data_IF_541428344255
#
_entry.id   IF_541428344255
#
_cell.length_a   1.000
_cell.length_b   1.000
_cell.length_c   1.000
_cell.angle_alpha   90.00
_cell.angle_beta   90.00
_cell.angle_gamma   90.00
#
_symmetry.space_group_name_H-M   'P 1'
#
loop_
_entity.id
_entity.type
_entity.pdbx_description
1 polymer ?
#
# COMPACT_ATOMS: atom_id res chain seq x y z
N UNK A 1 -0.65 -0.42 -13.16
CA UNK A 1 -0.48 -0.69 -11.69
C UNK A 1 0.84 -0.40 -11.37
N UNK A 2 0.14 0.15 -9.98
CA UNK A 2 1.84 -0.23 -9.07
C UNK A 2 1.87 -0.42 -7.66
N UNK A 3 2.67 -1.23 -7.71
CA UNK A 3 2.78 -2.06 -6.06
C UNK A 3 4.10 -1.95 -6.00
N UNK A 4 3.81 -1.07 -4.21
CA UNK A 4 4.90 -0.62 -2.95
C UNK A 4 4.70 -0.98 -2.05
N UNK A 5 6.45 -1.51 -1.83
CA UNK A 5 6.81 -1.86 -0.17
C UNK A 5 7.31 -0.69 0.46
N UNK A 6 6.14 -0.53 1.61
CA UNK A 6 6.76 1.02 2.07
C UNK A 6 6.71 0.14 3.46
N UNK A 7 7.95 0.67 4.28
CA UNK A 7 7.54 0.69 5.90
C UNK A 7 7.23 2.21 6.72
N UNK A 8 6.35 1.87 7.45
CA UNK A 8 5.24 2.94 7.83
C UNK A 8 5.64 3.17 9.51
N UNK A 9 5.28 4.21 9.93
CA UNK A 9 5.48 3.92 11.85
C UNK A 9 3.84 4.13 12.69
N UNK A 10 3.19 3.31 13.12
CA UNK A 10 2.12 3.66 13.44
C UNK A 10 2.34 4.72 14.71
N UNK A 11 1.03 5.43 14.20
CA UNK A 11 0.68 7.06 15.08
C UNK A 11 0.28 7.43 16.40
N UNK A 12 -0.58 6.01 16.73
CA UNK A 12 -1.35 5.59 17.92
C UNK A 12 -1.34 4.10 17.91
N UNK A 13 -1.71 3.75 19.15
CA UNK A 13 -2.04 1.70 19.21
C UNK A 13 -3.33 2.37 18.48
N UNK A 14 -3.46 1.30 17.32
CA UNK A 14 -4.93 0.84 16.40
C UNK A 14 -4.45 -0.28 16.44
N UNK A 15 -5.30 -1.27 16.66
CA UNK A 15 -5.67 -3.04 16.37
C UNK A 15 -4.77 -3.53 17.12
N UNK A 16 -3.44 -4.37 16.13
CA UNK A 16 -2.55 -5.30 17.37
C UNK A 16 -1.52 -4.04 17.19
N UNK A 17 -1.66 -3.00 16.84
CA UNK A 17 0.09 -2.00 16.40
C UNK A 17 0.02 -1.40 17.58
N UNK A 18 1.40 -0.87 18.39
CA UNK A 18 1.63 0.07 19.34
C UNK A 18 1.89 1.38 18.28
N UNK A 19 1.57 2.83 18.99
CA UNK A 19 2.19 3.99 18.63
C UNK A 19 3.85 3.97 18.47
N UNK A 20 4.38 4.40 17.07
CA UNK A 20 5.79 4.18 17.45
C UNK A 20 6.40 2.92 16.89
N UNK A 21 5.50 2.18 16.71
CA UNK A 21 5.90 0.83 15.99
C UNK A 21 6.12 1.10 14.57
N UNK A 22 7.24 0.01 13.96
CA UNK A 22 7.30 0.08 12.00
C UNK A 22 6.68 -0.69 12.11
N UNK A 23 5.90 -0.61 10.61
CA UNK A 23 4.96 -1.82 10.36
C UNK A 23 5.17 -1.56 9.03
N UNK A 24 5.33 -2.98 8.13
CA UNK A 24 5.59 -3.21 6.59
C UNK A 24 4.38 -3.25 6.23
N UNK A 25 4.54 -2.55 4.83
CA UNK A 25 3.21 -2.91 4.20
C UNK A 25 3.30 -3.25 2.22
N UNK A 26 2.72 -3.71 2.20
CA UNK A 26 2.31 -4.00 0.58
C UNK A 26 0.99 -2.42 -0.01
N UNK A 27 1.25 -2.07 -0.89
CA UNK A 27 0.13 -1.28 -1.07
C UNK A 27 0.06 -1.44 -2.98
N UNK A 28 -1.18 -1.51 -3.36
CA UNK A 28 -1.39 -1.36 -4.83
C UNK A 28 -2.07 -0.27 -5.44
N UNK A 29 -1.56 0.15 -6.12
CA UNK A 29 -2.35 1.55 -6.50
C UNK A 29 -2.62 1.53 -7.98
N UNK A 30 -3.91 1.51 -8.72
CA UNK A 30 -4.57 1.29 -9.70
C UNK A 30 -4.23 3.00 -10.08
N UNK A 31 -3.65 3.48 -11.14
CA UNK A 31 -2.96 5.01 -11.27
C UNK A 31 -2.36 5.16 -12.44
N UNK A 32 -2.41 6.42 -13.23
CA UNK A 32 -1.97 6.62 -14.40
C UNK A 32 -0.54 6.49 -14.50
N UNK A 33 0.39 7.35 -12.95
CA UNK A 33 1.63 7.37 -13.65
C UNK A 33 2.05 7.32 -11.94
N UNK A 34 3.50 6.60 -11.77
CA UNK A 34 4.44 6.67 -10.74
C UNK A 34 4.43 7.50 -10.06
N UNK A 35 4.38 8.95 -10.04
CA UNK A 35 4.64 10.48 -9.52
C UNK A 35 3.58 10.02 -8.31
N UNK A 36 2.07 10.23 -9.05
CA UNK A 36 1.17 10.17 -8.31
C UNK A 36 0.73 9.04 -7.63
N UNK A 37 1.03 7.89 -8.00
CA UNK A 37 0.66 6.35 -7.34
C UNK A 37 1.99 6.51 -6.27
N UNK A 38 3.05 6.69 -6.35
CA UNK A 38 4.17 7.37 -5.00
C UNK A 38 2.89 8.29 -3.99
N UNK A 39 2.87 9.27 -4.32
CA UNK A 39 1.91 10.13 -3.24
C UNK A 39 1.18 9.52 -2.70
N UNK A 40 -0.25 8.94 -3.49
CA UNK A 40 -1.22 8.32 -3.29
C UNK A 40 -0.94 7.05 -1.77
N UNK A 41 0.67 6.43 -2.28
CA UNK A 41 0.63 5.16 -1.55
C UNK A 41 0.44 5.66 -0.19
N UNK A 42 1.50 6.70 0.01
CA UNK A 42 1.33 7.37 1.43
C UNK A 42 0.66 8.13 1.87
N UNK A 43 -0.52 9.36 1.54
CA UNK A 43 -1.40 9.52 1.99
C UNK A 43 -2.55 8.49 2.03
N UNK A 44 -2.25 7.36 1.60
CA UNK A 44 -3.41 6.39 1.66
C UNK A 44 -3.24 5.87 3.53
N UNK A 45 -2.19 5.49 3.40
CA UNK A 45 -1.43 4.93 5.08
C UNK A 45 -1.34 6.17 5.95
N UNK A 46 -1.28 7.32 5.65
CA UNK A 46 -1.52 8.83 6.42
C UNK A 46 -3.18 8.72 6.84
N UNK A 47 -3.74 8.16 6.20
CA UNK A 47 -5.09 8.22 6.42
C UNK A 47 -5.48 7.11 7.46
N UNK A 48 -5.03 6.10 6.98
CA UNK A 48 -4.89 5.01 8.04
C UNK A 48 -4.77 5.22 9.18
N UNK A 49 -4.10 6.47 9.65
CA UNK A 49 -3.14 6.40 10.92
C UNK A 49 -1.14 6.00 10.99
N UNK A 50 -0.90 5.78 10.00
CA UNK A 50 0.26 5.34 9.69
C UNK A 50 1.38 6.60 9.51
N UNK A 51 2.35 6.96 9.58
CA UNK A 51 3.29 8.06 9.30
C UNK A 51 4.35 7.85 9.00
N UNK A 52 5.47 8.36 8.65
CA UNK A 52 6.98 8.36 7.93
C UNK A 52 7.02 7.46 7.09
N UNK A 53 6.29 7.31 6.04
CA UNK A 53 6.32 6.20 5.50
C UNK A 53 7.27 6.11 4.63
N UNK A 54 8.31 5.47 4.14
CA UNK A 54 9.55 4.88 3.43
C UNK A 54 9.35 3.84 2.47
N UNK A 55 9.13 4.63 1.01
CA UNK A 55 9.15 2.83 0.35
C UNK A 55 10.59 2.94 -0.31
N UNK A 56 10.55 1.19 0.10
CA UNK A 56 11.55 0.56 -0.33
C UNK A 56 11.66 -0.11 -1.22
N UNK A 57 10.48 -0.62 -1.97
CA UNK A 57 10.74 -1.32 -2.99
C UNK A 57 9.46 -0.85 -4.37
N UNK A 58 9.73 -0.50 -5.27
CA UNK A 58 8.61 -0.27 -6.25
C UNK A 58 8.35 -1.43 -7.59
N UNK A 59 7.22 -1.72 -7.82
CA UNK A 59 7.19 -2.87 -9.00
C UNK A 59 5.82 -2.16 -9.82
N UNK A 60 6.46 -2.12 -11.37
CA UNK A 60 4.76 -1.71 -12.16
C UNK A 60 4.45 -2.90 -12.34
N UNK A 61 3.23 -3.12 -12.51
CA UNK A 61 2.49 -4.30 -13.10
C UNK A 61 1.55 -4.05 -14.07
N UNK A 62 1.67 -4.28 -15.32
CA UNK A 62 0.90 -4.55 -16.66
C UNK A 62 -0.47 -5.40 -16.26
N UNK A 63 -1.44 -4.67 -16.61
CA UNK A 63 -2.76 -5.75 -16.11
C UNK A 63 -2.86 -5.72 -17.84
N UNK A 64 -2.84 -6.59 -18.60
CA UNK A 64 -3.30 -7.32 -19.74
C UNK A 64 -4.62 -7.85 -20.16
N UNK A 65 -5.74 -6.38 -19.62
CA UNK A 65 -6.73 -6.61 -19.78
C UNK A 65 -7.68 -7.69 -19.56
N UNK A 66 -7.30 -8.86 -18.79
CA UNK A 66 -8.00 -9.90 -18.47
C UNK A 66 -8.00 -10.31 -16.78
N UNK A 67 -9.29 -10.39 -16.48
CA UNK A 67 -9.09 -10.71 -14.65
C UNK A 67 -8.16 -11.06 -14.04
N UNK A 68 -7.06 -10.61 -13.05
CA UNK A 68 -5.94 -11.09 -12.52
C UNK A 68 -6.72 -11.69 -11.39
N UNK A 69 -6.61 -13.15 -11.34
CA UNK A 69 -6.88 -13.72 -10.03
C UNK A 69 -6.03 -13.73 -8.98
N UNK A 70 -5.37 -12.78 -8.65
CA UNK A 70 -5.07 -11.77 -7.15
C UNK A 70 -6.21 -11.35 -6.63
N UNK A 71 -6.37 -11.68 -5.29
CA UNK A 71 -7.48 -10.65 -4.89
C UNK A 71 -7.24 -9.23 -4.83
N UNK A 72 -5.60 -9.26 -4.50
CA UNK A 72 -5.35 -7.64 -3.80
C UNK A 72 -5.42 -6.30 -4.70
N UNK A 73 -5.17 -7.51 -6.45
CA UNK A 73 -4.77 -6.85 -7.86
C UNK A 73 -6.51 -6.60 -8.38
N UNK A 74 -7.34 -7.26 -7.73
CA UNK A 74 -8.64 -7.16 -8.11
C UNK A 74 -9.47 -6.22 -7.42
N UNK A 75 -8.94 -5.79 -6.20
CA UNK A 75 -9.51 -4.89 -5.24
C UNK A 75 -8.82 -3.45 -5.67
N UNK A 76 -7.70 -3.85 -5.77
CA UNK A 76 -7.20 -2.11 -5.94
C UNK A 76 -7.81 -1.94 -7.73
N UNK A 77 -8.25 -2.69 -8.56
CA UNK A 77 -9.18 -2.44 -9.63
C UNK A 77 -10.46 -2.05 -9.31
N UNK A 78 -11.00 -2.21 -8.31
CA UNK A 78 -12.40 -2.06 -7.93
C UNK A 78 -12.21 -0.60 -7.32
N UNK A 79 -11.21 -0.45 -6.25
CA UNK A 79 -11.52 0.76 -5.17
C UNK A 79 -10.64 1.70 -5.67
N UNK A 80 -9.53 1.62 -6.48
CA UNK A 80 -8.43 2.16 -7.06
C UNK A 80 -7.37 1.83 -6.17
N UNK A 81 -7.24 1.52 -4.99
CA UNK A 81 -6.50 1.02 -4.30
C UNK A 81 -6.41 -0.38 -3.39
N UNK A 82 -5.15 -0.83 -2.82
CA UNK A 82 -5.44 -1.99 -1.75
C UNK A 82 -4.00 -1.82 -0.75
N UNK A 83 -4.68 -1.52 0.32
CA UNK A 83 -3.23 -1.66 1.42
C UNK A 83 -3.24 -2.94 2.13
N UNK A 84 -2.50 -3.65 2.56
CA UNK A 84 -1.93 -4.79 3.37
C UNK A 84 -0.71 -4.44 4.24
N UNK A 85 -1.14 -4.85 5.62
CA UNK A 85 -0.07 -5.35 6.33
C UNK A 85 0.30 -6.39 6.11
N UNK A 86 2.12 -6.71 6.34
CA UNK A 86 2.44 -7.55 6.00
C UNK A 86 2.99 -8.14 7.86
N UNK A 87 2.55 -9.06 8.54
CA UNK A 87 2.52 -9.85 9.62
C UNK A 87 4.10 -10.44 9.35
N UNK A 88 5.46 -10.59 9.57
CA UNK A 88 6.34 -11.55 9.42
C UNK A 88 6.17 -12.37 11.00
N UNK A 89 5.28 -13.44 10.73
CA UNK A 89 5.38 -14.34 11.80
C UNK A 89 6.55 -15.22 11.38
#
# INVERSE_FOLDING_TARGET
MYLFSINATSSKDQGEFKAGEECPFIVYINFLDLFGAEQLAKLYLMKEGFRDATIVKRRFIKLDGKPHQDPQIQEAQKKGYCLQVFSAH
#
